data_IF_651567526645
#
_entry.id   IF_651567526645
#
_cell.length_a   1.000
_cell.length_b   1.000
_cell.length_c   1.000
_cell.angle_alpha   90.00
_cell.angle_beta   90.00
_cell.angle_gamma   90.00
#
_symmetry.space_group_name_H-M   'P 1'
#
loop_
_entity.id
_entity.type
_entity.pdbx_description
1 polymer ?
#
# COMPACT_ATOMS: atom_id res chain seq x y z
N UNK A 1 -21.28 -16.50 29.91
CA UNK A 1 -21.39 -15.89 28.27
C UNK A 1 -21.41 -17.14 27.78
N UNK A 2 -22.60 -18.28 27.26
CA UNK A 2 -22.54 -19.62 26.93
C UNK A 2 -22.76 -19.30 25.56
N UNK A 3 -21.55 -19.37 24.71
CA UNK A 3 -22.07 -19.98 23.37
C UNK A 3 -22.49 -21.69 23.13
N UNK A 4 -23.85 -21.63 22.79
CA UNK A 4 -24.38 -22.84 22.51
C UNK A 4 -23.84 -23.43 21.36
N UNK A 5 -23.14 -24.02 21.29
CA UNK A 5 -22.59 -24.75 19.81
C UNK A 5 -24.01 -26.17 19.44
N UNK A 6 -24.26 -26.24 18.14
CA UNK A 6 -25.23 -27.08 17.60
C UNK A 6 -24.70 -28.45 17.66
N UNK A 7 -25.15 -29.95 17.87
CA UNK A 7 -24.64 -30.95 17.70
C UNK A 7 -23.92 -31.31 16.25
N UNK A 8 -24.61 -30.77 15.23
CA UNK A 8 -24.54 -31.67 14.04
C UNK A 8 -23.20 -30.21 13.08
N UNK A 9 -22.67 -30.00 14.13
CA UNK A 9 -21.03 -29.29 13.63
C UNK A 9 -21.45 -27.90 12.65
N UNK A 10 -23.08 -27.78 12.14
CA UNK A 10 -23.37 -27.03 11.14
C UNK A 10 -23.68 -25.34 12.01
N UNK A 11 -23.11 -24.60 12.11
CA UNK A 11 -23.47 -23.51 12.69
C UNK A 11 -24.05 -22.74 11.68
N UNK A 12 -25.47 -23.31 11.53
CA UNK A 12 -26.72 -22.04 11.13
C UNK A 12 -26.97 -20.76 11.95
N UNK A 13 -26.79 -19.44 11.82
CA UNK A 13 -27.37 -18.46 12.46
C UNK A 13 -28.54 -18.62 12.59
N UNK A 14 -29.37 -18.41 14.03
CA UNK A 14 -30.59 -17.93 14.27
C UNK A 14 -31.18 -16.89 13.26
N UNK A 15 -32.29 -17.08 13.19
CA UNK A 15 -33.39 -16.23 12.27
C UNK A 15 -32.86 -14.69 12.81
N UNK A 16 -33.14 -14.81 13.83
CA UNK A 16 -32.33 -13.22 14.52
C UNK A 16 -31.23 -13.05 14.36
N UNK A 17 -30.57 -13.45 13.93
CA UNK A 17 -29.15 -13.03 13.60
C UNK A 17 -28.95 -12.44 12.13
N UNK A 18 -29.47 -13.26 11.13
CA UNK A 18 -29.50 -13.07 9.90
C UNK A 18 -30.12 -11.49 9.60
N UNK A 19 -29.95 -10.88 9.40
CA UNK A 19 -30.30 -9.39 8.65
C UNK A 19 -31.43 -9.41 7.59
N UNK A 20 -32.20 -9.14 8.29
CA UNK A 20 -33.68 -8.93 7.35
C UNK A 20 -33.85 -8.13 6.45
N UNK A 21 -34.20 -9.23 4.76
CA UNK A 21 -34.14 -8.73 3.81
C UNK A 21 -34.41 -7.30 3.40
N UNK A 22 -35.41 -6.53 3.48
CA UNK A 22 -35.81 -5.26 3.69
C UNK A 22 -34.63 -4.58 4.13
N UNK A 23 -34.11 -4.98 5.02
CA UNK A 23 -32.61 -3.65 5.66
C UNK A 23 -31.85 -3.96 4.91
N UNK A 24 -31.20 -5.03 4.55
CA UNK A 24 -30.29 -5.28 3.12
C UNK A 24 -30.28 -4.85 1.86
N UNK A 25 -31.91 -4.72 1.66
CA UNK A 25 -32.09 -3.84 0.62
C UNK A 25 -31.99 -2.33 0.80
N UNK A 26 -32.77 -2.13 1.44
CA UNK A 26 -32.36 -0.49 2.14
C UNK A 26 -31.10 -0.14 2.07
N UNK A 27 -30.12 -0.97 2.56
CA UNK A 27 -28.86 -0.29 2.51
C UNK A 27 -28.32 -0.72 1.31
N UNK A 28 -28.60 -1.23 0.32
CA UNK A 28 -28.19 -1.44 -1.31
C UNK A 28 -28.39 -0.51 -2.03
N UNK A 29 -29.88 -0.02 -1.83
CA UNK A 29 -30.47 1.58 -2.31
C UNK A 29 -29.73 2.56 -1.68
N UNK A 30 -29.43 2.89 -0.44
CA UNK A 30 -28.96 4.02 0.06
C UNK A 30 -26.86 3.77 -0.15
N UNK A 31 -26.77 3.18 -0.72
CA UNK A 31 -25.40 3.18 -1.37
C UNK A 31 -25.18 3.59 -3.05
N UNK A 32 -26.03 2.90 -3.28
CA UNK A 32 -26.38 3.16 -4.62
C UNK A 32 -26.69 4.76 -4.99
N UNK A 33 -27.83 5.52 -4.23
CA UNK A 33 -28.07 6.93 -4.18
C UNK A 33 -27.02 7.60 -3.98
N UNK A 34 -25.85 7.53 -3.06
CA UNK A 34 -24.83 7.96 -2.46
C UNK A 34 -23.95 7.92 -3.77
N UNK A 35 -23.53 6.94 -4.21
CA UNK A 35 -22.48 6.56 -5.87
C UNK A 35 -23.05 7.35 -6.81
N UNK A 36 -24.42 7.77 -7.20
CA UNK A 36 -25.48 8.52 -8.01
C UNK A 36 -25.16 9.79 -7.41
N UNK A 37 -25.08 10.26 -6.41
CA UNK A 37 -25.12 12.07 -5.70
C UNK A 37 -23.47 12.40 -5.94
N UNK A 38 -22.19 11.44 -5.82
CA UNK A 38 -20.94 11.73 -5.35
C UNK A 38 -20.68 11.92 -7.16
N UNK A 39 -20.96 11.38 -8.46
CA UNK A 39 -21.09 11.91 -9.72
C UNK A 39 -21.42 13.34 -9.82
N UNK A 40 -22.53 13.81 -9.69
CA UNK A 40 -23.25 15.37 -9.54
C UNK A 40 -22.16 16.53 -8.42
N UNK A 41 -21.93 15.52 -7.83
CA UNK A 41 -20.78 17.03 -6.41
C UNK A 41 -19.39 16.92 -7.26
N UNK A 42 -18.78 16.39 -8.44
CA UNK A 42 -17.57 16.86 -8.75
C UNK A 42 -16.27 16.03 -7.32
N UNK A 43 -16.87 15.28 -6.77
CA UNK A 43 -15.71 15.40 -5.80
C UNK A 43 -14.96 13.99 -6.51
N UNK A 44 -15.57 12.59 -7.69
CA UNK A 44 -15.06 12.22 -8.36
C UNK A 44 -14.18 12.85 -9.20
N UNK A 45 -14.53 14.04 -9.93
CA UNK A 45 -13.09 14.75 -10.86
C UNK A 45 -12.18 15.63 -9.81
N UNK A 46 -12.45 15.48 -9.03
CA UNK A 46 -11.20 16.30 -7.96
C UNK A 46 -10.25 14.94 -8.14
N UNK A 47 -10.98 14.01 -7.18
CA UNK A 47 -10.22 12.90 -7.30
C UNK A 47 -9.10 12.26 -8.66
N UNK A 48 -9.63 12.24 -9.79
CA UNK A 48 -9.36 12.21 -10.82
C UNK A 48 -8.18 13.21 -11.69
N UNK A 49 -8.09 14.07 -11.08
CA UNK A 49 -7.49 15.48 -11.32
C UNK A 49 -6.38 15.73 -10.85
N UNK A 50 -6.40 15.00 -9.63
CA UNK A 50 -4.97 14.90 -8.90
C UNK A 50 -3.98 14.37 -9.55
N UNK A 51 -3.10 15.23 -10.35
CA UNK A 51 -1.94 14.69 -10.93
C UNK A 51 -0.85 14.67 -10.03
N UNK A 52 -0.70 13.32 -9.83
CA UNK A 52 0.66 12.95 -8.76
C UNK A 52 1.84 13.19 -9.26
N UNK A 53 3.03 14.33 -9.04
CA UNK A 53 4.29 15.02 -9.47
C UNK A 53 4.74 14.29 -8.60
N UNK A 54 5.25 12.83 -8.76
CA UNK A 54 6.39 12.05 -8.27
C UNK A 54 7.67 11.75 -9.14
N UNK A 55 8.50 13.13 -9.96
CA UNK A 55 9.75 13.40 -10.07
C UNK A 55 10.25 14.20 -9.55
N UNK A 56 11.32 14.06 -8.99
CA UNK A 56 12.23 15.04 -7.83
C UNK A 56 13.07 15.07 -9.08
N UNK A 57 13.19 16.73 -9.40
CA UNK A 57 13.88 17.35 -10.78
C UNK A 57 15.63 16.94 -10.10
N UNK A 58 16.10 16.03 -10.96
CA UNK A 58 17.33 15.76 -10.58
C UNK A 58 17.62 14.15 -10.16
N UNK A 59 16.55 13.76 -10.18
CA UNK A 59 16.71 11.90 -9.11
C UNK A 59 17.27 11.39 -10.84
N UNK A 60 18.80 10.74 -10.58
CA UNK A 60 19.17 10.14 -11.47
C UNK A 60 18.48 8.57 -11.73
N UNK A 61 18.21 8.51 -12.70
CA UNK A 61 17.48 6.76 -12.81
C UNK A 61 18.68 5.85 -12.50
N UNK A 62 18.48 5.02 -11.64
CA UNK A 62 19.61 4.09 -11.21
C UNK A 62 19.27 2.46 -12.20
N UNK A 63 20.96 2.08 -12.84
CA UNK A 63 20.90 1.22 -13.51
C UNK A 63 20.62 -0.55 -12.66
N UNK A 64 20.11 -0.99 -13.18
CA UNK A 64 20.09 -2.14 -12.46
C UNK A 64 19.44 -3.26 -13.55
N UNK A 65 19.95 -4.42 -13.76
CA UNK A 65 19.71 -5.46 -14.54
C UNK A 65 18.62 -6.40 -13.65
N UNK A 66 17.75 -6.49 -14.67
CA UNK A 66 16.80 -7.50 -14.62
C UNK A 66 17.60 -8.93 -13.96
N UNK A 67 17.67 -9.40 -12.68
CA UNK A 67 18.05 -11.36 -12.30
C UNK A 67 16.83 -12.15 -12.87
N UNK A 68 16.94 -12.90 -13.87
CA UNK A 68 16.50 -13.86 -14.44
C UNK A 68 15.31 -14.62 -13.66
N UNK A 69 16.23 -15.04 -12.16
CA UNK A 69 15.93 -16.13 -11.12
C UNK A 69 14.40 -15.05 -10.49
N UNK A 70 13.97 -14.13 -10.12
CA UNK A 70 13.16 -13.40 -9.36
C UNK A 70 12.50 -12.01 -10.64
N UNK A 71 11.93 -12.70 -12.08
CA UNK A 71 11.18 -12.37 -13.11
C UNK A 71 10.13 -13.45 -12.55
N UNK A 72 9.04 -12.64 -12.82
CA UNK A 72 7.26 -12.92 -12.20
C UNK A 72 6.48 -12.57 -13.69
N UNK A 73 5.46 -13.68 -13.83
CA UNK A 73 5.17 -13.75 -15.32
C UNK A 73 3.69 -13.42 -15.27
N UNK A 74 3.32 -12.54 -13.71
CA UNK A 74 2.02 -11.69 -13.18
C UNK A 74 2.13 -10.47 -14.03
N UNK A 75 0.57 -10.15 -14.14
CA UNK A 75 0.79 -8.30 -14.19
C UNK A 75 1.45 -7.85 -13.20
N UNK A 76 2.65 -6.44 -13.44
CA UNK A 76 2.80 -5.63 -12.72
C UNK A 76 1.65 -5.04 -11.95
N UNK A 77 1.59 -4.22 -10.73
CA UNK A 77 0.90 -3.69 -9.98
C UNK A 77 1.60 -2.25 -11.00
N UNK A 78 0.44 -1.27 -10.99
CA UNK A 78 0.98 0.19 -11.32
C UNK A 78 1.57 0.46 -11.25
N UNK A 79 2.52 1.61 -11.51
CA UNK A 79 3.47 2.55 -10.92
C UNK A 79 2.77 3.54 -10.07
N UNK A 80 1.72 3.73 -10.37
CA UNK A 80 0.67 5.23 -9.65
C UNK A 80 0.07 4.33 -8.28
N UNK A 81 -0.32 3.03 -8.59
CA UNK A 81 -0.65 2.47 -7.19
C UNK A 81 0.01 2.01 -6.10
N UNK A 82 1.57 1.75 -6.79
CA UNK A 82 3.00 1.60 -5.93
C UNK A 82 3.15 2.92 -5.06
N UNK A 83 2.85 3.62 -6.23
CA UNK A 83 3.50 5.04 -5.15
C UNK A 83 2.41 5.95 -4.44
N UNK A 84 1.18 5.26 -4.59
CA UNK A 84 -0.05 6.16 -3.88
C UNK A 84 -0.44 5.40 -2.48
N UNK A 85 -0.67 4.42 -2.60
CA UNK A 85 -1.45 3.43 -1.92
C UNK A 85 -0.28 2.85 -0.84
N UNK A 86 0.24 3.46 -0.18
CA UNK A 86 1.38 2.92 1.03
C UNK A 86 1.06 2.96 2.74
N UNK A 87 1.06 1.93 3.30
CA UNK A 87 1.83 2.21 4.45
C UNK A 87 2.77 2.54 5.38
N UNK A 88 2.97 3.82 5.55
CA UNK A 88 4.34 4.79 6.27
C UNK A 88 3.04 5.37 7.16
N UNK A 89 3.12 4.74 8.52
CA UNK A 89 2.31 5.98 9.41
C UNK A 89 3.10 6.95 10.38
N UNK A 90 4.17 6.76 9.98
CA UNK A 90 5.28 8.71 10.10
C UNK A 90 4.76 9.47 9.31
N UNK A 91 3.69 9.08 8.53
CA UNK A 91 3.49 10.30 7.44
C UNK A 91 1.69 10.35 7.02
N UNK A 92 0.95 9.41 8.14
CA UNK A 92 -0.06 9.37 8.60
C UNK A 92 -0.68 8.09 8.05
N UNK A 93 -2.33 7.59 8.42
CA UNK A 93 -2.63 6.47 8.93
C UNK A 93 -3.56 6.01 7.41
N UNK A 94 -4.32 6.82 6.85
CA UNK A 94 -5.29 6.82 5.43
C UNK A 94 -3.89 6.11 4.63
N UNK A 95 -4.17 5.22 3.25
CA UNK A 95 -3.48 5.00 2.75
C UNK A 95 -2.65 6.16 1.72
N UNK A 96 -3.57 6.99 1.35
CA UNK A 96 -3.19 8.06 0.53
C UNK A 96 -2.40 9.42 1.08
N UNK A 97 -2.27 9.35 2.61
CA UNK A 97 -1.30 10.25 3.27
C UNK A 97 -0.07 10.07 3.01
N UNK A 98 1.06 8.89 2.99
CA UNK A 98 2.22 8.93 3.20
C UNK A 98 2.69 10.01 1.33
N UNK A 99 2.19 9.58 0.57
CA UNK A 99 2.04 10.46 -0.86
C UNK A 99 1.77 11.85 -0.81
N UNK A 100 1.07 11.95 0.07
CA UNK A 100 1.11 13.57 0.30
C UNK A 100 2.03 14.08 1.24
N UNK A 101 2.50 13.19 2.29
CA UNK A 101 3.54 14.31 3.10
C UNK A 101 4.83 13.62 3.50
N UNK A 102 5.52 12.93 2.83
CA UNK A 102 6.33 12.14 2.29
C UNK A 102 7.16 13.03 2.00
N UNK A 103 6.66 14.44 1.16
CA UNK A 103 8.09 15.27 0.26
C UNK A 103 8.82 15.89 1.21
N UNK A 104 8.43 15.59 2.54
CA UNK A 104 9.28 16.59 3.91
C UNK A 104 10.38 15.82 4.28
N UNK A 105 10.28 14.56 4.13
CA UNK A 105 11.59 13.42 4.39
C UNK A 105 13.17 14.21 3.68
N UNK A 106 13.91 14.15 4.34
CA UNK A 106 14.98 14.73 3.78
C UNK A 106 16.23 13.38 3.66
N UNK A 107 15.91 12.44 2.47
CA UNK A 107 16.61 11.36 1.80
C UNK A 107 17.78 11.38 2.08
N UNK A 108 18.78 12.35 1.86
CA UNK A 108 19.86 12.90 1.95
C UNK A 108 20.42 14.30 2.69
N UNK A 109 21.63 14.30 3.55
CA UNK A 109 22.37 12.61 4.15
C UNK A 109 21.73 11.99 4.61
N UNK A 110 21.89 10.75 4.72
CA UNK A 110 21.33 9.67 5.14
C UNK A 110 22.74 8.85 5.54
N UNK A 111 22.76 7.97 6.33
CA UNK A 111 23.28 6.94 6.77
C UNK A 111 22.96 5.34 7.60
N UNK A 112 23.21 4.34 6.78
CA UNK A 112 23.03 2.99 7.51
C UNK A 112 24.31 2.66 8.66
N UNK A 113 23.55 2.04 10.14
CA UNK A 113 24.82 1.71 11.02
C UNK A 113 24.17 0.37 10.83
N UNK A 114 25.52 -0.47 10.77
CA UNK A 114 25.45 -2.12 10.81
C UNK A 114 25.99 -2.39 11.85
N UNK A 115 25.22 -2.84 12.92
CA UNK A 115 25.66 -3.11 14.48
C UNK A 115 25.31 -4.40 15.09
N UNK A 116 25.48 -4.81 16.21
CA UNK A 116 25.39 -5.97 17.23
C UNK A 116 26.25 -7.66 16.93
N UNK A 117 25.60 -8.72 16.98
CA UNK A 117 26.78 -9.46 16.45
C UNK A 117 27.21 -9.89 15.26
N UNK A 118 28.38 -8.82 14.96
CA UNK A 118 28.91 -8.85 13.84
C UNK A 118 30.45 -8.51 14.13
N UNK A 119 31.70 -9.40 13.08
CA UNK A 119 32.88 -9.31 13.12
C UNK A 119 33.28 -7.63 12.99
N UNK A 120 32.46 -6.95 12.25
CA UNK A 120 33.01 -5.45 11.66
C UNK A 120 31.88 -4.77 11.71
N UNK A 121 31.76 -3.99 12.94
CA UNK A 121 30.51 -3.28 12.47
C UNK A 121 31.13 -1.89 11.89
N UNK A 122 29.87 -1.42 11.14
CA UNK A 122 30.37 -0.53 9.95
C UNK A 122 28.84 0.59 9.89
N UNK A 123 29.44 1.83 9.63
CA UNK A 123 28.27 2.81 9.15
C UNK A 123 28.59 3.47 7.76
N UNK A 124 27.53 3.05 6.63
CA UNK A 124 27.32 3.27 5.10
C UNK A 124 26.71 4.62 4.87
N UNK A 125 26.96 5.72 4.28
CA UNK A 125 26.06 6.50 3.71
C UNK A 125 25.57 5.54 2.39
N UNK A 126 24.90 6.38 1.70
CA UNK A 126 23.49 6.08 0.74
C UNK A 126 24.37 5.30 -0.30
N UNK A 127 25.60 6.64 -1.06
CA UNK A 127 26.27 6.04 -1.97
C UNK A 127 27.54 5.19 -1.87
N UNK A 128 28.12 4.79 0.02
CA UNK A 128 28.84 3.16 -0.37
C UNK A 128 27.95 2.02 0.02
N UNK A 129 26.43 2.35 0.22
CA UNK A 129 25.47 1.23 0.09
C UNK A 129 25.11 0.74 -1.08
N UNK A 130 25.08 1.37 -2.05
CA UNK A 130 25.15 1.34 -3.53
C UNK A 130 26.10 0.59 -4.01
N UNK A 131 27.57 0.93 -3.46
CA UNK A 131 28.45 0.44 -3.78
C UNK A 131 28.81 -1.43 -3.45
N UNK A 132 28.51 -1.54 -2.45
CA UNK A 132 28.41 -2.72 -1.95
C UNK A 132 28.45 -4.33 -3.13
N UNK A 133 27.26 -3.60 -4.06
CA UNK A 133 26.92 -4.74 -4.84
C UNK A 133 26.44 -4.35 -6.00
N UNK A 134 26.17 -4.90 -7.28
CA UNK A 134 25.69 -4.38 -8.73
C UNK A 134 24.18 -4.25 -8.06
N UNK A 135 23.61 -3.35 -8.38
CA UNK A 135 22.11 -3.37 -8.59
C UNK A 135 21.30 -4.02 -9.20
N UNK A 136 20.17 -4.92 -8.57
CA UNK A 136 19.62 -6.01 -9.77
C UNK A 136 18.20 -5.31 -9.66
N UNK A 137 17.41 -5.29 -10.52
CA UNK A 137 15.78 -5.71 -10.63
C UNK A 137 15.39 -6.58 -10.15
N UNK A 138 14.27 -7.15 -9.42
CA UNK A 138 13.75 -8.09 -8.56
C UNK A 138 12.15 -7.99 -8.66
N UNK A 139 11.07 -8.64 -9.29
CA UNK A 139 10.36 -8.03 -9.36
C UNK A 139 9.50 -9.62 -8.43
N UNK A 140 9.16 -8.96 -7.50
CA UNK A 140 8.02 -9.78 -6.11
C UNK A 140 6.39 -9.04 -5.95
N UNK A 141 6.02 -10.01 -5.58
CA UNK A 141 4.70 -9.58 -4.95
C UNK A 141 4.97 -9.22 -3.36
N UNK A 142 4.09 -8.30 -3.06
CA UNK A 142 4.43 -7.67 -1.56
C UNK A 142 2.93 -7.72 -1.09
N UNK A 143 2.91 -8.86 0.06
CA UNK A 143 1.95 -8.44 0.30
C UNK A 143 1.97 -8.09 1.86
N UNK A 144 1.13 -7.34 1.97
CA UNK A 144 0.92 -6.27 2.95
C UNK A 144 0.40 -7.15 4.60
#
# INVERSE_FOLDING_TARGET
MLIKRSPNGIELPFSSEITPRAVFESRRAFIRQLALGSIAGGALLEMAAREAFAQAPGAQKLTAAVNPAYALLEKKTAYKDATSYNNFYEFGTDKADPARYAGSLKPRPWTVSIEGEVKKPMVLDLDGLLKLAPLEERIYRLRC
#
